data_IF_515781938313
#
_entry.id   IF_515781938313
#
_cell.length_a   1.000
_cell.length_b   1.000
_cell.length_c   1.000
_cell.angle_alpha   90.00
_cell.angle_beta   90.00
_cell.angle_gamma   90.00
#
_symmetry.space_group_name_H-M   'P 1'
#
loop_
_entity.id
_entity.type
_entity.pdbx_description
1 polymer ?
#
# COMPACT_ATOMS: atom_id res chain seq x y z
N UNK A 1 -31.65 -15.08 -5.94
CA UNK A 1 -30.63 -14.67 -4.13
C UNK A 1 -29.58 -14.38 -4.86
N UNK A 2 -29.10 -13.11 -4.68
CA UNK A 2 -27.74 -12.10 -5.31
C UNK A 2 -26.77 -12.69 -4.17
N UNK A 3 -25.73 -13.21 -4.06
CA UNK A 3 -24.77 -12.94 -3.36
C UNK A 3 -24.23 -12.06 -2.96
N UNK A 4 -24.42 -11.22 -2.21
CA UNK A 4 -23.74 -9.97 -2.01
C UNK A 4 -22.28 -9.96 -1.66
N UNK A 5 -21.42 -10.46 -2.12
CA UNK A 5 -19.79 -10.41 -1.73
C UNK A 5 -19.38 -9.29 -1.16
N UNK A 6 -19.38 -9.11 0.00
CA UNK A 6 -19.32 -8.56 1.44
C UNK A 6 -17.47 -8.25 1.01
N UNK A 7 -17.59 -7.41 0.67
CA UNK A 7 -15.97 -6.49 1.17
C UNK A 7 -15.70 -7.51 1.87
N UNK A 8 -14.19 -8.09 1.90
CA UNK A 8 -13.78 -8.26 2.73
C UNK A 8 -13.37 -7.51 4.05
N UNK A 9 -13.40 -7.91 5.00
CA UNK A 9 -12.94 -7.30 6.20
C UNK A 9 -11.47 -6.51 6.18
N UNK A 10 -11.16 -5.58 6.73
CA UNK A 10 -10.15 -4.77 6.57
C UNK A 10 -8.67 -5.52 7.22
N UNK A 11 -8.92 -6.75 8.12
CA UNK A 11 -8.12 -7.41 8.21
C UNK A 11 -7.82 -8.34 7.39
N UNK A 12 -8.80 -9.01 6.93
CA UNK A 12 -8.44 -10.23 5.86
C UNK A 12 -7.82 -9.56 4.53
N UNK A 13 -8.30 -8.53 4.25
CA UNK A 13 -6.99 -7.27 3.35
C UNK A 13 -5.54 -7.18 3.79
N UNK A 14 -5.82 -6.77 5.11
CA UNK A 14 -4.27 -6.74 5.40
C UNK A 14 -3.61 -8.62 5.20
N UNK A 15 -4.40 -9.11 6.03
CA UNK A 15 -3.60 -10.60 5.34
C UNK A 15 -3.37 -11.02 3.92
N UNK A 16 -4.48 -10.82 3.44
CA UNK A 16 -4.10 -10.53 1.15
C UNK A 16 -2.64 -10.16 1.22
N UNK A 17 -3.13 -8.79 1.64
CA UNK A 17 -1.67 -7.76 0.89
C UNK A 17 -0.28 -8.37 1.50
N UNK A 18 -0.38 -8.71 2.81
CA UNK A 18 1.04 -9.34 3.40
C UNK A 18 1.84 -10.58 2.80
N UNK A 19 0.63 -11.59 2.51
CA UNK A 19 0.80 -12.77 1.43
C UNK A 19 1.16 -12.52 0.27
N UNK A 20 0.40 -11.69 -0.60
CA UNK A 20 0.60 -11.27 -1.79
C UNK A 20 2.39 -10.61 -2.09
N UNK A 21 2.58 -9.58 -1.02
CA UNK A 21 4.33 -9.28 -1.19
C UNK A 21 5.06 -10.45 -0.52
N UNK A 22 4.73 -11.34 0.58
CA UNK A 22 5.90 -11.87 1.14
C UNK A 22 6.30 -12.93 -0.03
N UNK A 23 5.13 -13.22 -0.69
CA UNK A 23 5.47 -14.27 -1.65
C UNK A 23 6.04 -13.70 -3.12
N UNK A 24 5.76 -12.56 -3.27
CA UNK A 24 6.19 -11.75 -4.50
C UNK A 24 7.55 -12.32 -5.05
N UNK A 25 7.93 -12.73 -6.10
CA UNK A 25 9.23 -13.35 -6.89
C UNK A 25 10.27 -11.62 -6.74
N UNK A 26 9.49 -10.72 -7.74
CA UNK A 26 10.03 -9.32 -7.71
C UNK A 26 10.54 -8.68 -6.46
N UNK A 27 10.25 -8.95 -5.13
CA UNK A 27 9.95 -8.25 -3.80
C UNK A 27 11.30 -9.08 -3.41
N UNK A 28 11.13 -10.17 -3.30
CA UNK A 28 12.28 -11.51 -2.95
C UNK A 28 13.78 -11.64 -3.36
N UNK A 29 13.77 -10.63 -4.61
CA UNK A 29 14.46 -10.37 -5.40
C UNK A 29 15.59 -9.30 -5.24
N UNK A 30 14.97 -8.24 -5.04
CA UNK A 30 15.68 -6.37 -4.50
C UNK A 30 15.22 -5.86 -3.15
N UNK A 31 14.50 -7.09 -2.53
CA UNK A 31 13.93 -6.77 -0.79
C UNK A 31 15.16 -6.94 0.24
N UNK A 32 16.10 -6.97 0.26
CA UNK A 32 16.94 -7.94 1.14
C UNK A 32 17.36 -6.49 1.93
N UNK A 33 17.72 -5.30 1.48
CA UNK A 33 17.79 -3.76 1.83
C UNK A 33 16.61 -3.29 2.29
N UNK A 34 15.21 -3.30 2.07
CA UNK A 34 14.25 -3.06 2.03
C UNK A 34 13.75 -2.87 3.98
N UNK A 35 14.64 -2.28 4.49
CA UNK A 35 13.67 -2.41 5.79
C UNK A 35 12.83 -0.53 6.06
N UNK A 36 11.61 -0.44 6.24
CA UNK A 36 10.71 0.52 6.87
C UNK A 36 9.57 0.39 7.10
N UNK A 37 9.34 1.54 8.07
CA UNK A 37 7.93 1.36 8.68
C UNK A 37 7.39 2.88 7.36
N UNK A 38 6.06 2.67 6.39
CA UNK A 38 5.03 3.01 6.55
C UNK A 38 4.11 3.46 6.39
N UNK A 39 3.00 4.78 6.10
CA UNK A 39 1.45 4.71 6.17
C UNK A 39 1.02 4.90 5.11
N UNK A 40 -0.16 4.00 4.62
CA UNK A 40 -0.86 3.88 2.98
C UNK A 40 -2.28 4.83 4.34
N UNK A 41 -2.61 6.34 4.20
CA UNK A 41 -3.63 6.35 4.15
C UNK A 41 -4.68 6.59 3.19
N UNK A 42 -6.18 5.81 2.60
CA UNK A 42 -6.77 5.51 2.02
C UNK A 42 -7.94 5.97 2.52
N UNK A 43 -8.11 6.91 2.91
CA UNK A 43 -9.22 7.75 3.49
C UNK A 43 -10.18 7.49 5.06
N UNK A 44 -10.56 6.10 4.16
CA UNK A 44 -11.51 5.68 4.95
C UNK A 44 -10.81 4.57 6.15
N UNK A 45 -9.51 4.42 5.84
CA UNK A 45 -8.59 3.54 6.72
C UNK A 45 -7.07 3.74 6.58
N UNK A 46 -6.29 3.88 7.36
CA UNK A 46 -5.20 4.12 8.06
C UNK A 46 -4.55 2.55 8.12
N UNK A 47 -2.92 2.24 6.97
CA UNK A 47 -2.45 1.05 7.71
C UNK A 47 -0.82 1.23 8.20
N UNK A 48 -0.34 1.05 8.83
CA UNK A 48 0.77 1.20 9.06
C UNK A 48 1.31 -0.10 8.76
N UNK A 49 2.33 0.16 7.56
CA UNK A 49 2.93 -1.15 6.99
C UNK A 49 4.44 -1.19 7.39
N UNK A 50 5.00 -2.46 8.13
CA UNK A 50 6.32 -2.53 9.07
C UNK A 50 6.89 -3.34 8.14
N UNK A 51 8.01 -2.98 7.64
CA UNK A 51 8.86 -4.21 6.72
C UNK A 51 10.07 -4.13 7.08
N UNK A 52 10.51 -5.26 6.94
CA UNK A 52 11.71 -5.84 7.02
C UNK A 52 12.66 -6.87 6.13
N UNK A 53 14.11 -6.39 5.79
CA UNK A 53 14.55 -7.08 4.39
C UNK A 53 13.49 -7.27 3.46
N UNK A 54 12.47 -6.82 3.12
CA UNK A 54 11.47 -6.86 2.06
C UNK A 54 10.52 -7.95 2.54
N UNK A 55 10.26 -8.58 3.86
CA UNK A 55 9.07 -8.73 4.41
C UNK A 55 8.23 -7.79 4.81
N UNK A 56 6.84 -7.86 4.67
CA UNK A 56 5.77 -7.09 5.62
C UNK A 56 5.91 -8.00 6.92
N UNK A 57 6.14 -7.25 8.08
CA UNK A 57 6.37 -7.94 9.92
C UNK A 57 5.27 -8.22 9.49
N UNK A 58 4.20 -6.98 9.95
CA UNK A 58 2.99 -6.34 10.91
C UNK A 58 2.81 -5.46 9.69
N UNK A 59 1.09 -5.35 9.88
CA UNK A 59 -0.02 -4.19 9.39
C UNK A 59 -0.46 -3.96 10.74
N UNK A 60 -0.62 -2.47 10.60
CA UNK A 60 -1.57 -1.82 11.78
C UNK A 60 -2.57 -1.19 11.22
N UNK A 61 -3.57 -1.96 11.49
CA UNK A 61 -4.84 -1.12 10.93
C UNK A 61 -5.47 -0.23 11.76
N UNK A 62 -5.61 1.04 11.36
CA UNK A 62 -6.33 2.20 12.52
C UNK A 62 -5.32 2.95 13.57
N UNK A 63 -4.11 2.90 12.93
CA UNK A 63 -3.73 3.20 14.59
C UNK A 63 -3.86 4.13 14.90
N UNK A 64 -3.78 4.71 16.18
CA UNK A 64 -3.56 6.14 16.61
C UNK A 64 -2.62 6.75 16.37
N UNK A 65 -3.06 8.04 16.70
CA UNK A 65 -1.78 9.07 16.00
C UNK A 65 -0.51 9.15 16.30
N UNK A 66 0.09 8.49 17.42
CA UNK A 66 1.25 8.30 18.21
C UNK A 66 1.03 6.92 18.52
N UNK A 67 0.62 5.42 17.93
CA UNK A 67 0.65 4.48 18.67
C UNK A 67 1.77 4.01 17.84
N UNK A 68 1.69 3.90 16.43
CA UNK A 68 2.92 3.19 15.72
C UNK A 68 3.59 4.24 14.77
N UNK A 69 5.16 4.42 15.28
CA UNK A 69 6.00 5.13 14.18
C UNK A 69 5.72 4.48 12.46
N UNK A 70 5.80 5.78 11.89
CA UNK A 70 6.09 5.52 10.22
C UNK A 70 6.99 6.68 10.18
N UNK A 71 8.03 6.23 8.96
CA UNK A 71 9.16 7.11 8.35
C UNK A 71 7.92 7.84 7.26
N UNK A 72 7.70 7.88 6.36
CA UNK A 72 6.72 8.44 5.65
C UNK A 72 4.73 8.00 5.00
N UNK A 73 4.55 8.76 4.81
CA UNK A 73 2.70 8.45 4.48
C UNK A 73 2.60 8.66 2.81
N UNK A 74 2.01 7.62 2.03
CA UNK A 74 1.41 7.88 0.66
C UNK A 74 -0.44 8.05 1.13
N UNK A 75 -0.75 8.88 0.94
CA UNK A 75 -2.04 9.57 1.18
C UNK A 75 -2.60 9.79 -0.31
N UNK A 76 -3.89 8.96 -0.22
CA UNK A 76 -4.73 9.55 -1.54
C UNK A 76 -6.71 9.58 -0.73
N UNK A 77 -7.54 10.26 -1.68
CA UNK A 77 -8.67 9.49 -1.27
C UNK A 77 -8.74 8.07 -2.02
N UNK A 78 -9.75 7.53 -1.27
CA UNK A 78 -10.50 6.49 -1.66
C UNK A 78 -10.99 6.14 -3.14
N UNK A 79 -11.26 6.88 -3.50
CA UNK A 79 -11.41 6.99 -5.21
C UNK A 79 -10.24 6.34 -6.22
N UNK A 80 -9.07 7.55 -5.53
CA UNK A 80 -7.43 6.83 -5.87
C UNK A 80 -6.98 5.74 -5.51
N UNK A 81 -7.25 5.29 -4.46
CA UNK A 81 -7.14 3.65 -4.13
C UNK A 81 -7.89 2.76 -4.47
N UNK A 82 -8.54 2.64 -4.81
CA UNK A 82 -9.70 2.39 -5.43
C UNK A 82 -9.27 1.93 -7.06
N UNK A 83 -8.88 3.14 -7.84
CA UNK A 83 -8.76 3.04 -8.73
C UNK A 83 -7.49 2.14 -8.72
N UNK A 84 -6.39 2.69 -8.52
CA UNK A 84 -5.28 1.34 -7.93
C UNK A 84 -5.51 -0.04 -7.81
N UNK A 85 -6.52 -0.22 -7.20
CA UNK A 85 -6.94 -2.11 -7.08
C UNK A 85 -7.24 -2.44 -7.78
N UNK A 86 -7.89 -1.81 -9.02
CA UNK A 86 -8.52 -2.54 -10.38
C UNK A 86 -7.40 -3.30 -10.74
N UNK A 87 -7.25 -4.54 -11.23
CA UNK A 87 -6.53 -4.87 -12.63
C UNK A 87 -6.13 -4.50 -13.62
N UNK A 88 -6.42 -3.54 -14.60
CA UNK A 88 -6.08 -2.74 -15.18
C UNK A 88 -6.45 -1.39 -14.80
N UNK A 89 -5.93 -0.41 -14.07
CA UNK A 89 -6.21 1.24 -13.60
C UNK A 89 -6.24 2.13 -15.03
N UNK A 90 -7.16 3.00 -14.98
CA UNK A 90 -7.00 4.29 -15.68
C UNK A 90 -5.65 4.78 -15.83
N UNK A 91 -5.64 5.58 -17.11
CA UNK A 91 -4.52 6.65 -16.83
C UNK A 91 -4.54 7.45 -15.79
N UNK A 92 -3.12 7.61 -15.40
CA UNK A 92 -2.78 8.24 -14.11
C UNK A 92 -3.09 7.51 -12.77
N UNK A 93 -3.44 6.33 -12.86
CA UNK A 93 -3.83 5.39 -11.71
C UNK A 93 -3.05 4.45 -11.60
N UNK A 94 -1.87 4.32 -12.69
CA UNK A 94 -1.24 3.21 -12.70
C UNK A 94 0.13 3.08 -12.12
N UNK A 95 0.73 4.39 -11.38
CA UNK A 95 1.85 4.51 -10.21
C UNK A 95 1.71 5.95 -9.80
N UNK A 96 2.50 5.84 -8.80
CA UNK A 96 2.65 7.17 -7.60
C UNK A 96 2.83 8.03 -8.08
N UNK A 97 3.89 8.46 -9.35
CA UNK A 97 4.27 9.87 -9.53
C UNK A 97 2.72 9.97 -10.94
N UNK A 98 2.61 9.10 -11.46
CA UNK A 98 1.36 9.84 -12.32
C UNK A 98 0.02 9.98 -11.48
N UNK A 99 -0.40 9.44 -10.57
CA UNK A 99 -0.87 9.63 -9.40
C UNK A 99 -0.61 11.28 -8.83
N UNK A 100 0.41 11.70 -7.92
CA UNK A 100 0.56 12.48 -7.47
C UNK A 100 0.95 13.30 -8.28
N UNK A 101 1.25 13.53 -9.29
CA UNK A 101 1.26 15.25 -10.54
C UNK A 101 0.04 15.16 -10.70
N UNK A 102 -1.28 14.23 -11.35
CA UNK A 102 -2.25 14.43 -11.99
C UNK A 102 -3.20 14.03 -11.20
N UNK A 103 -3.68 13.62 -9.85
CA UNK A 103 -4.40 12.93 -8.86
C UNK A 103 -4.12 13.96 -7.66
N UNK A 104 -4.66 13.08 -6.72
CA UNK A 104 -4.76 13.45 -5.42
C UNK A 104 -4.30 13.52 -4.12
N UNK A 105 -3.12 12.68 -4.84
CA UNK A 105 -1.94 11.57 -4.34
C UNK A 105 -0.81 12.21 -3.69
N UNK A 106 -0.21 12.24 -2.38
CA UNK A 106 0.94 12.71 -1.69
C UNK A 106 1.75 11.93 -1.10
N UNK A 107 2.92 12.29 -0.81
CA UNK A 107 4.20 11.81 -0.29
C UNK A 107 4.70 12.46 0.55
N UNK A 108 4.67 12.42 1.95
CA UNK A 108 4.57 12.98 3.11
C UNK A 108 5.60 12.45 4.28
N UNK A 109 6.67 13.08 4.76
CA UNK A 109 7.49 12.75 5.65
C UNK A 109 9.06 12.41 4.85
N UNK A 110 9.46 11.20 5.63
CA UNK A 110 11.05 10.93 4.47
C UNK A 110 11.24 10.23 3.49
N UNK A 111 10.66 11.27 2.49
CA UNK A 111 10.18 10.74 0.76
C UNK A 111 11.87 10.41 0.74
N UNK A 112 13.03 10.62 1.07
CA UNK A 112 14.42 9.54 1.09
C UNK A 112 14.37 7.80 1.14
N UNK A 113 13.84 7.79 2.71
CA UNK A 113 13.37 6.81 2.49
C UNK A 113 12.79 5.82 1.78
N UNK A 114 11.18 6.47 0.79
CA UNK A 114 10.63 5.97 -0.33
C UNK A 114 11.65 5.89 -1.48
N UNK A 115 12.29 7.22 -2.03
CA UNK A 115 13.36 7.10 -3.03
C UNK A 115 14.26 5.64 -2.86
N UNK A 116 14.81 5.51 -1.73
CA UNK A 116 15.89 4.85 -1.71
C UNK A 116 15.39 3.08 -2.07
N UNK A 117 13.68 3.30 -1.59
CA UNK A 117 13.69 1.82 -1.57
C UNK A 117 12.08 1.74 -3.11
N UNK A 118 12.15 2.89 -3.76
CA UNK A 118 11.04 3.32 -4.44
C UNK A 118 10.78 1.92 -5.37
N UNK A 119 11.65 0.82 -6.01
CA UNK A 119 10.98 -0.22 -7.00
C UNK A 119 10.19 -1.42 -5.98
N UNK A 120 10.62 -1.61 -5.04
CA UNK A 120 10.01 -2.19 -3.67
C UNK A 120 8.69 -1.69 -3.65
N UNK A 121 8.49 -0.63 -3.29
CA UNK A 121 7.33 -0.02 -3.12
C UNK A 121 6.30 0.52 -3.91
N UNK A 122 6.86 0.76 -5.00
CA UNK A 122 6.18 0.64 -5.63
C UNK A 122 5.31 -0.90 -6.66
N UNK A 123 6.40 -1.76 -5.93
CA UNK A 123 5.73 -2.85 -6.59
C UNK A 123 4.46 -3.71 -5.49
N UNK A 124 4.79 -3.35 -4.39
CA UNK A 124 3.82 -3.20 -3.47
C UNK A 124 2.43 -2.89 -3.83
N UNK A 125 2.11 -1.42 -3.75
CA UNK A 125 1.49 -0.78 -4.52
C UNK A 125 0.42 -1.84 -5.60
N UNK A 126 1.83 -1.68 -6.46
CA UNK A 126 0.76 -2.70 -7.68
C UNK A 126 0.09 -4.01 -7.51
N UNK A 127 0.33 -4.47 -6.61
CA UNK A 127 0.09 -6.02 -5.61
C UNK A 127 -1.53 -5.63 -5.19
N UNK A 128 -2.00 -4.24 -5.23
CA UNK A 128 -3.20 -4.24 -4.44
C UNK A 128 -3.73 -4.38 -6.31
N UNK A 129 -3.55 -4.19 -7.25
CA UNK A 129 -4.38 -5.15 -8.04
C UNK A 129 -4.67 -6.45 -8.35
N UNK A 130 -3.87 -7.09 -7.28
CA UNK A 130 -4.49 -8.46 -6.96
C UNK A 130 -5.34 -8.64 -5.92
N UNK A 131 -4.97 -7.76 -4.99
CA UNK A 131 -5.48 -7.85 -3.81
C UNK A 131 -7.05 -7.05 -3.54
N UNK A 132 -7.45 -5.95 -4.76
CA UNK A 132 -8.22 -4.77 -4.36
C UNK A 132 -7.56 -3.84 -3.25
N UNK A 133 -8.02 -2.51 -3.29
CA UNK A 133 -7.94 -1.50 -1.91
C UNK A 133 -9.42 -1.96 -0.78
N UNK A 134 -8.81 -1.64 0.05
CA UNK A 134 -10.49 -1.84 1.70
C UNK A 134 -10.97 -0.52 1.32
N UNK A 135 -11.17 0.03 -0.03
CA UNK A 135 -12.02 1.60 0.39
C UNK A 135 -13.40 1.29 -1.37
#
# INVERSE_FOLDING_TARGET
MTVATRAPSVDAWAQSFTEANNQDPEIQAHGKYFTCSYMLDMEEHTFVVQVVSGTIVKISVDPGSIEVPYQFAIRASAHTWGEFGKPVPAPMYHGIWSASFQRDMKLEGDVLVLMQNLRCLTRQIELLRSTGAPV
#
